data_IF_175096752251
#
_entry.id   IF_175096752251
#
_cell.length_a   1.000
_cell.length_b   1.000
_cell.length_c   1.000
_cell.angle_alpha   90.00
_cell.angle_beta   90.00
_cell.angle_gamma   90.00
#
_symmetry.space_group_name_H-M   'P 1'
#
loop_
_entity.id
_entity.type
_entity.pdbx_description
1 polymer ?
#
# COMPACT_ATOMS: atom_id res chain seq x y z
N UNK A 1 -10.96 8.76 24.12
CA UNK A 1 -10.92 7.46 24.15
C UNK A 1 -9.59 7.04 23.13
N UNK A 2 -9.11 6.27 23.69
CA UNK A 2 -7.70 5.50 23.11
C UNK A 2 -8.05 4.67 21.84
N UNK A 3 -7.77 4.58 21.34
CA UNK A 3 -7.89 3.79 19.87
C UNK A 3 -6.20 2.49 20.21
N UNK A 4 -6.59 1.68 21.13
CA UNK A 4 -5.71 0.44 21.37
C UNK A 4 -5.83 0.09 20.01
N UNK A 5 -4.97 -0.09 19.55
CA UNK A 5 -4.52 -1.55 18.98
C UNK A 5 -3.97 -2.81 18.99
N UNK A 6 -5.44 -3.54 18.33
CA UNK A 6 -4.95 -5.21 18.87
C UNK A 6 -3.92 -6.18 18.13
N UNK A 7 -2.90 -6.10 18.76
CA UNK A 7 -1.37 -6.73 18.16
C UNK A 7 -0.92 -8.05 17.96
N UNK A 8 -0.74 -8.57 17.31
CA UNK A 8 -0.64 -10.19 16.52
C UNK A 8 0.65 -10.22 16.38
N UNK A 9 1.14 -11.16 16.23
CA UNK A 9 2.80 -11.46 15.76
C UNK A 9 2.62 -12.53 14.90
N UNK A 10 3.12 -12.00 13.52
CA UNK A 10 2.74 -12.88 12.53
C UNK A 10 4.18 -14.01 12.20
N UNK A 11 4.89 -14.35 13.13
CA UNK A 11 6.44 -14.43 12.87
C UNK A 11 6.54 -15.02 14.31
N UNK A 12 7.22 -16.21 14.60
CA UNK A 12 7.91 -16.75 15.90
C UNK A 12 8.64 -15.58 16.22
N UNK A 13 9.72 -14.50 15.79
CA UNK A 13 10.74 -14.03 16.49
C UNK A 13 9.99 -12.56 16.78
N UNK A 14 8.93 -12.65 16.61
CA UNK A 14 7.83 -11.33 16.56
C UNK A 14 8.70 -10.06 16.00
N UNK A 15 8.70 -10.07 14.94
CA UNK A 15 9.41 -8.79 14.09
C UNK A 15 8.34 -8.40 12.97
N UNK A 16 7.69 -9.56 12.39
CA UNK A 16 6.50 -8.84 12.08
C UNK A 16 5.24 -9.20 12.62
N UNK A 17 4.29 -8.25 12.85
CA UNK A 17 3.66 -7.87 13.42
C UNK A 17 2.09 -7.48 12.43
N UNK A 18 0.87 -7.54 12.91
CA UNK A 18 -0.47 -7.32 12.27
C UNK A 18 -1.14 -6.55 14.02
N UNK A 19 -1.77 -5.29 13.65
CA UNK A 19 -2.02 -4.47 14.35
C UNK A 19 -3.39 -4.12 14.20
N UNK A 20 -4.50 -3.60 14.83
CA UNK A 20 -5.88 -3.94 14.28
C UNK A 20 -6.26 -2.14 15.19
N UNK A 21 -6.85 -1.47 14.61
CA UNK A 21 -7.88 -0.56 15.29
C UNK A 21 -9.33 -0.30 14.87
N UNK A 22 -10.14 0.45 15.07
CA UNK A 22 -11.51 0.81 14.24
C UNK A 22 -11.15 1.10 12.62
N UNK A 23 -10.20 1.82 12.62
CA UNK A 23 -9.95 2.23 10.94
C UNK A 23 -9.46 1.44 10.54
N UNK A 24 -8.04 0.85 10.75
CA UNK A 24 -6.82 0.34 9.95
C UNK A 24 -6.31 -1.00 10.77
N UNK A 25 -5.80 -1.74 9.80
CA UNK A 25 -5.11 -3.02 10.07
C UNK A 25 -4.00 -2.40 9.12
N UNK A 26 -2.82 -2.91 10.09
CA UNK A 26 -1.03 -2.77 10.16
C UNK A 26 -0.63 -3.89 10.03
N UNK A 27 0.25 -4.08 9.01
CA UNK A 27 1.05 -4.65 8.90
C UNK A 27 3.02 -4.78 8.74
N UNK A 28 3.79 -4.78 9.56
CA UNK A 28 4.40 -4.18 10.02
C UNK A 28 6.00 -4.70 10.25
N UNK A 29 6.73 -4.70 9.51
CA UNK A 29 7.93 -5.55 9.49
C UNK A 29 9.35 -4.65 10.19
N UNK A 30 9.35 -4.93 11.73
CA UNK A 30 10.05 -3.89 12.76
C UNK A 30 11.82 -4.12 12.05
N UNK A 31 11.74 -4.58 11.63
CA UNK A 31 13.29 -4.78 11.38
C UNK A 31 13.90 -3.57 10.39
N UNK A 32 12.75 -3.46 9.03
CA UNK A 32 13.01 -2.48 8.09
C UNK A 32 12.08 -1.45 8.10
N UNK A 33 10.95 -1.38 9.49
CA UNK A 33 9.95 -0.26 8.93
C UNK A 33 10.80 1.23 9.34
N UNK A 34 11.88 1.09 10.32
CA UNK A 34 12.19 2.38 10.76
C UNK A 34 12.83 3.13 9.20
N UNK A 35 13.68 2.45 8.39
CA UNK A 35 14.07 2.72 7.41
C UNK A 35 13.37 3.85 6.27
N UNK A 36 11.60 3.37 6.83
CA UNK A 36 11.08 5.05 6.63
C UNK A 36 11.00 6.39 7.17
N UNK A 37 11.17 6.94 6.08
CA UNK A 37 11.60 8.64 6.37
C UNK A 37 10.56 9.54 6.66
N UNK A 38 10.23 10.22 7.44
CA UNK A 38 8.76 10.97 7.49
C UNK A 38 8.69 12.06 6.12
N UNK A 39 9.36 12.42 5.82
CA UNK A 39 9.39 13.31 4.48
C UNK A 39 9.65 12.79 3.22
N UNK A 40 10.29 11.56 3.15
CA UNK A 40 10.14 10.67 1.94
C UNK A 40 8.87 9.51 1.90
N UNK A 41 8.09 9.11 3.14
CA UNK A 41 7.19 8.02 2.91
C UNK A 41 6.19 8.27 2.19
N UNK A 42 5.59 7.36 1.41
CA UNK A 42 4.81 7.42 0.84
C UNK A 42 4.03 6.27 0.30
N UNK A 43 3.18 5.82 -0.23
CA UNK A 43 2.60 4.69 -0.99
C UNK A 43 1.74 4.45 -2.16
N UNK A 44 2.08 3.69 -2.51
CA UNK A 44 1.17 2.92 -3.91
C UNK A 44 -0.15 2.40 -3.17
N UNK A 45 -1.79 2.63 -3.54
CA UNK A 45 -2.51 2.04 -3.48
C UNK A 45 -3.18 1.56 -4.22
N UNK A 46 -4.04 0.21 -3.81
CA UNK A 46 -5.62 -0.25 -4.78
C UNK A 46 -6.66 -0.33 -3.61
N UNK A 47 -7.77 -0.34 -4.40
CA UNK A 47 -9.19 -0.45 -3.65
C UNK A 47 -9.52 -1.44 -3.73
N UNK A 48 -10.57 -2.13 -2.72
CA UNK A 48 -11.11 -3.43 -2.49
C UNK A 48 -12.11 -3.00 -1.87
N UNK A 49 -13.20 -4.13 -2.00
CA UNK A 49 -14.66 -4.42 -0.94
C UNK A 49 -14.55 -5.14 -0.40
N UNK A 50 -13.34 -6.74 -0.82
CA UNK A 50 -13.56 -7.73 0.15
C UNK A 50 -12.31 -7.73 1.05
N UNK A 51 -12.62 -7.70 2.53
CA UNK A 51 -11.50 -7.61 3.29
C UNK A 51 -11.13 -8.75 3.54
N UNK A 52 -11.29 -9.97 3.52
CA UNK A 52 -10.39 -11.27 3.39
C UNK A 52 -8.88 -11.18 2.06
N UNK A 53 -9.56 -10.73 1.27
CA UNK A 53 -8.86 -10.65 0.18
C UNK A 53 -7.83 -9.72 0.59
N UNK A 54 -7.93 -8.17 0.71
CA UNK A 54 -6.98 -7.35 1.54
C UNK A 54 -6.06 -7.75 2.49
N UNK A 55 -6.42 -8.81 3.56
CA UNK A 55 -5.75 -9.05 4.41
C UNK A 55 -4.85 -10.39 3.88
N UNK A 56 -5.35 -11.22 2.59
CA UNK A 56 -4.11 -12.09 2.07
C UNK A 56 -3.57 -11.54 1.80
N UNK A 57 -3.34 -10.67 0.94
CA UNK A 57 -2.27 -9.54 0.19
C UNK A 57 -1.54 -9.11 1.27
N UNK A 58 -1.95 -8.61 2.09
CA UNK A 58 -0.92 -7.46 3.23
C UNK A 58 0.19 -8.49 3.83
N UNK A 59 -1.05 -9.61 4.33
CA UNK A 59 0.08 -10.77 4.60
C UNK A 59 1.04 -11.31 3.87
N UNK A 60 0.56 -12.05 2.99
CA UNK A 60 1.98 -11.79 1.82
C UNK A 60 2.62 -10.89 1.38
N UNK A 61 2.49 -9.51 1.23
CA UNK A 61 3.16 -8.82 0.72
C UNK A 61 4.51 -8.51 1.80
N UNK A 62 3.95 -8.59 3.27
CA UNK A 62 5.20 -8.87 4.45
C UNK A 62 5.87 -9.29 4.56
N UNK A 63 5.34 -10.99 3.93
CA UNK A 63 5.85 -12.12 4.79
C UNK A 63 6.90 -12.25 3.66
N UNK A 64 6.24 -11.62 2.39
CA UNK A 64 7.14 -11.96 1.48
C UNK A 64 8.24 -11.06 1.08
N UNK A 65 8.62 -10.01 2.09
CA UNK A 65 9.57 -8.86 2.07
C UNK A 65 9.16 -7.60 1.07
N UNK A 66 7.87 -8.05 0.49
CA UNK A 66 7.94 -6.88 -0.77
C UNK A 66 7.81 -5.10 -0.44
N UNK A 67 7.00 -4.97 0.90
CA UNK A 67 7.34 -3.72 1.84
C UNK A 67 7.75 -4.02 3.19
N UNK A 68 8.05 -2.77 3.36
CA UNK A 68 8.61 -2.88 5.06
C UNK A 68 7.25 -2.19 6.39
N UNK A 69 5.85 -1.70 5.17
CA UNK A 69 4.89 -2.13 6.16
C UNK A 69 3.86 -1.23 5.23
N UNK A 70 2.80 -2.07 5.14
CA UNK A 70 1.46 -1.59 4.87
C UNK A 70 0.17 -1.36 5.79
N UNK A 71 -0.98 -1.03 5.02
CA UNK A 71 -2.40 -1.37 5.89
C UNK A 71 -3.09 -1.31 4.96
N UNK A 72 -3.75 -1.24 5.55
CA UNK A 72 -5.78 -1.47 4.40
C UNK A 72 -6.79 -1.42 5.65
N UNK A 73 -8.07 -1.02 5.40
CA UNK A 73 -9.00 -0.58 5.91
C UNK A 73 -9.57 -1.60 6.45
N UNK A 74 -10.19 -1.62 8.03
CA UNK A 74 -10.48 -2.47 8.93
C UNK A 74 -11.82 -2.98 8.49
N UNK A 75 -12.50 -4.24 9.18
CA UNK A 75 -13.57 -4.58 8.54
C UNK A 75 -14.93 -3.71 9.07
N UNK A 76 -14.49 -3.47 10.22
CA UNK A 76 -15.80 -2.40 11.19
C UNK A 76 -15.67 -1.12 10.17
N UNK A 77 -14.73 -0.20 9.88
CA UNK A 77 -14.93 1.10 9.00
C UNK A 77 -15.37 0.71 7.32
N UNK A 78 -14.94 -0.75 7.05
CA UNK A 78 -15.02 -1.15 5.75
C UNK A 78 -16.94 -0.81 5.18
N UNK A 79 -17.45 -1.46 6.99
CA UNK A 79 -19.28 -1.39 6.55
C UNK A 79 -19.93 -0.58 6.56
N UNK A 80 -19.34 1.03 7.19
CA UNK A 80 -19.20 2.24 6.72
C UNK A 80 -19.48 2.91 5.50
N UNK A 81 -17.80 2.38 5.08
CA UNK A 81 -17.42 3.45 3.76
C UNK A 81 -17.35 2.70 2.57
N UNK A 82 -18.28 1.46 2.44
CA UNK A 82 -17.88 0.46 1.25
C UNK A 82 -17.30 -0.20 0.81
N UNK A 83 -16.09 0.82 1.08
CA UNK A 83 -14.77 0.30 -0.20
C UNK A 83 -14.19 0.88 0.67
N UNK A 84 -12.68 0.11 0.68
CA UNK A 84 -11.66 -0.24 1.28
C UNK A 84 -10.37 0.48 0.61
N UNK A 85 -8.74 0.69 1.11
CA UNK A 85 -8.01 0.95 0.48
C UNK A 85 -6.86 0.27 1.20
N UNK A 86 -6.16 -0.34 0.40
CA UNK A 86 -4.59 -1.19 0.70
C UNK A 86 -3.42 0.11 0.13
N UNK A 87 -2.43 0.23 1.23
CA UNK A 87 -1.34 1.12 1.47
C UNK A 87 -0.59 0.13 1.72
N UNK A 88 0.84 0.21 0.45
CA UNK A 88 2.01 -0.49 0.04
C UNK A 88 3.05 1.12 0.46
N UNK A 89 3.77 1.19 1.30
CA UNK A 89 4.49 2.61 2.22
C UNK A 89 5.66 2.00 1.61
N UNK A 90 6.81 3.18 1.13
CA UNK A 90 8.02 3.20 0.73
C UNK A 90 8.41 4.72 0.77
N UNK A 91 10.07 4.97 0.97
CA UNK A 91 10.29 6.03 0.61
C UNK A 91 10.27 6.88 -1.00
N UNK A 92 10.38 7.50 -1.50
CA UNK A 92 9.92 8.44 -2.67
C UNK A 92 11.38 8.03 -3.60
N UNK A 93 12.32 7.82 -2.82
CA UNK A 93 14.07 7.73 -3.61
C UNK A 93 14.64 6.02 -3.49
N UNK A 94 13.43 5.28 -2.63
CA UNK A 94 13.92 3.86 -2.95
C UNK A 94 13.48 3.41 -4.26
N UNK A 95 14.33 3.55 -5.48
CA UNK A 95 14.06 3.01 -6.97
C UNK A 95 14.09 1.32 -6.85
N UNK A 96 14.85 0.73 -5.75
CA UNK A 96 14.46 -0.55 -6.02
C UNK A 96 13.45 -1.05 -5.22
N UNK A 97 12.59 -0.83 -4.02
CA UNK A 97 11.38 -0.75 -3.32
C UNK A 97 10.50 -0.13 -4.11
N UNK A 98 10.17 0.25 -4.85
CA UNK A 98 9.53 0.79 -5.80
C UNK A 98 9.13 -0.20 -7.16
N UNK A 99 10.39 -0.84 -7.57
CA UNK A 99 9.97 -1.66 -8.36
C UNK A 99 9.64 -3.20 -7.99
N UNK A 100 9.98 -3.40 -6.62
CA UNK A 100 9.61 -4.46 -5.84
C UNK A 100 8.30 -4.59 -5.70
N UNK A 101 7.63 -3.71 -5.67
CA UNK A 101 6.40 -3.13 -4.84
C UNK A 101 5.04 -3.58 -6.19
N UNK A 102 5.85 -2.66 -7.06
CA UNK A 102 4.66 -2.79 -8.33
C UNK A 102 5.38 -4.39 -9.41
N UNK A 103 6.24 -5.02 -8.99
CA UNK A 103 6.18 -6.44 -9.33
C UNK A 103 5.31 -6.97 -8.40
N UNK A 104 5.46 -6.76 -7.49
CA UNK A 104 4.62 -7.74 -6.51
C UNK A 104 2.71 -7.26 -7.40
N UNK A 105 2.54 -6.08 -7.17
CA UNK A 105 1.10 -5.25 -7.36
C UNK A 105 0.68 -5.94 -8.91
N UNK A 106 1.48 -6.37 -9.84
CA UNK A 106 1.32 -6.85 -11.26
C UNK A 106 1.06 -8.03 -11.16
N UNK A 107 2.06 -8.69 -10.22
CA UNK A 107 1.96 -10.25 -10.18
C UNK A 107 0.63 -10.76 -9.51
N UNK A 108 0.11 -10.06 -8.75
CA UNK A 108 -0.76 -10.11 -7.81
C UNK A 108 -2.28 -9.54 -8.58
N UNK A 109 -2.11 -9.20 -9.91
CA UNK A 109 -3.04 -8.54 -10.26
C UNK A 109 -4.44 -7.26 -9.60
N UNK A 110 -3.07 -6.51 -8.97
CA UNK A 110 -3.33 -5.27 -7.78
C UNK A 110 -3.81 -3.84 -8.38
N UNK A 111 -3.33 -3.76 -10.08
CA UNK A 111 -3.34 -2.77 -10.70
C UNK A 111 -4.30 -2.99 -11.85
N UNK A 112 -5.82 -1.78 -11.88
CA UNK A 112 -6.73 -2.21 -12.69
C UNK A 112 -6.64 -1.67 -14.10
N UNK A 113 -6.95 -2.15 -15.00
CA UNK A 113 -7.04 -2.05 -16.34
C UNK A 113 -8.09 -1.36 -16.65
N UNK A 114 -7.93 -0.74 -17.78
CA UNK A 114 -8.82 0.19 -18.66
C UNK A 114 -9.46 -0.34 -19.34
N UNK A 115 -10.61 0.13 -19.96
CA UNK A 115 -11.50 -0.50 -21.08
C UNK A 115 -11.07 -1.24 -22.19
N UNK A 116 -9.95 -0.46 -22.60
CA UNK A 116 -8.91 -0.68 -23.59
C UNK A 116 -7.80 -1.70 -23.19
N UNK A 117 -7.61 -2.11 -22.07
CA UNK A 117 -7.22 -3.39 -21.73
C UNK A 117 -5.56 -2.89 -20.89
N UNK A 118 -5.23 -1.40 -20.85
CA UNK A 118 -4.32 -0.39 -20.73
C UNK A 118 -4.40 -0.79 -19.20
N UNK A 119 -2.55 -1.02 -18.69
CA UNK A 119 -2.94 -0.60 -17.04
C UNK A 119 -3.68 0.91 -16.58
N UNK A 120 -3.80 1.32 -15.81
CA UNK A 120 -4.10 2.34 -15.38
C UNK A 120 -3.18 3.01 -14.53
N UNK A 121 -2.72 4.47 -15.08
CA UNK A 121 -1.40 5.30 -14.52
C UNK A 121 -1.70 5.74 -13.16
N UNK A 122 -1.45 4.51 -12.39
CA UNK A 122 -2.00 4.75 -10.88
C UNK A 122 -1.04 5.95 -10.30
N UNK A 123 -1.16 6.59 -9.11
CA UNK A 123 -0.03 7.62 -8.75
C UNK A 123 0.68 6.66 -7.69
N UNK A 124 2.00 7.29 -7.15
CA UNK A 124 2.43 7.43 -5.82
C UNK A 124 2.41 8.67 -5.03
N UNK A 125 1.69 8.31 -3.81
CA UNK A 125 1.31 9.78 -3.28
C UNK A 125 1.97 9.57 -1.80
N UNK A 126 2.77 10.98 -1.70
CA UNK A 126 3.42 11.05 -0.59
C UNK A 126 2.46 11.31 0.78
N UNK A 127 2.78 11.20 1.78
CA UNK A 127 1.96 11.35 2.88
C UNK A 127 2.13 12.55 3.12
N UNK A 128 2.91 13.78 2.72
CA UNK A 128 3.24 15.22 3.35
C UNK A 128 1.93 15.55 1.81
N UNK A 129 1.77 15.22 0.81
CA UNK A 129 0.47 15.31 0.27
C UNK A 129 -0.60 15.36 0.53
N UNK A 130 -0.99 14.34 1.43
CA UNK A 130 -2.21 13.96 2.32
C UNK A 130 -2.34 14.68 3.52
N UNK A 131 -0.97 15.41 4.10
CA UNK A 131 -1.11 16.05 5.27
C UNK A 131 -1.61 17.38 4.81
N UNK A 132 -1.14 17.86 3.58
CA UNK A 132 -1.25 19.31 2.68
C UNK A 132 -2.38 19.25 2.25
N UNK A 133 -3.46 17.86 2.02
CA UNK A 133 -5.10 18.24 1.61
C UNK A 133 -4.42 17.72 0.15
N UNK A 134 -3.70 17.22 -0.44
CA UNK A 134 -3.51 17.38 -1.52
C UNK A 134 -4.25 15.96 -2.18
N UNK A 135 -5.60 15.69 -2.54
CA UNK A 135 -6.14 14.90 -2.72
C UNK A 135 -7.20 15.13 -3.75
N UNK A 136 -8.06 13.60 -4.27
CA UNK A 136 -9.27 14.34 -5.36
C UNK A 136 -8.42 15.21 -6.11
N UNK A 137 -9.42 16.04 -7.34
CA UNK A 137 -9.39 16.45 -8.28
C UNK A 137 -7.88 17.93 -7.91
N UNK A 138 -7.59 18.10 -7.11
CA UNK A 138 -6.65 19.22 -6.69
C UNK A 138 -5.69 18.75 -6.35
N UNK A 139 -5.47 16.64 -6.54
CA UNK A 139 -3.85 16.44 -6.00
C UNK A 139 -3.32 16.45 -7.81
N UNK A 140 -2.08 16.91 -7.69
CA UNK A 140 -1.19 16.76 -9.04
C UNK A 140 0.04 15.35 -8.45
N UNK A 141 0.13 14.54 -9.06
CA UNK A 141 1.20 13.40 -8.56
C UNK A 141 2.13 13.76 -9.38
N UNK A 142 3.42 13.81 -8.76
CA UNK A 142 4.97 13.67 -9.83
C UNK A 142 5.49 12.54 -10.12
N UNK A 143 4.76 11.51 -9.38
CA UNK A 143 5.62 9.88 -9.72
C UNK A 143 4.44 9.23 -9.81
N UNK A 144 4.03 8.48 -10.88
CA UNK A 144 3.14 7.45 -11.78
C UNK A 144 3.37 6.07 -12.02
N UNK A 145 3.23 5.31 -12.21
CA UNK A 145 3.53 4.07 -12.89
C UNK A 145 3.77 4.28 -14.10
N UNK A 146 3.75 5.06 -14.86
CA UNK A 146 4.25 5.28 -16.74
C UNK A 146 5.94 5.57 -16.27
N UNK A 147 6.47 6.16 -14.94
CA UNK A 147 7.66 5.93 -14.73
C UNK A 147 8.50 5.05 -15.12
N UNK A 148 7.56 4.06 -14.47
CA UNK A 148 8.54 2.65 -14.08
C UNK A 148 7.85 1.17 -15.18
N UNK A 149 6.86 1.49 -15.42
CA UNK A 149 6.13 0.81 -16.47
C UNK A 149 5.47 0.91 -17.53
N UNK A 150 5.84 0.24 -19.15
CA UNK A 150 4.87 0.64 -19.85
C UNK A 150 3.46 0.30 -19.44
N UNK A 151 2.66 0.63 -19.84
CA UNK A 151 1.31 0.78 -18.82
C UNK A 151 0.26 -0.12 -20.27
N UNK A 152 1.15 -0.44 -21.52
CA UNK A 152 0.36 -1.47 -22.36
C UNK A 152 0.94 -2.66 -22.08
N UNK A 153 2.27 -2.97 -21.70
CA UNK A 153 2.15 -4.47 -21.71
C UNK A 153 2.28 -4.86 -20.19
N UNK A 154 2.71 -3.74 -19.24
CA UNK A 154 3.49 -4.11 -17.93
C UNK A 154 4.79 -4.51 -17.84
N UNK A 155 5.44 -4.40 -18.69
CA UNK A 155 6.67 -4.73 -18.29
C UNK A 155 7.86 -3.16 -17.81
N UNK A 156 8.92 -3.33 -17.26
CA UNK A 156 9.58 -2.62 -16.48
C UNK A 156 10.21 -1.96 -17.84
N UNK A 157 10.26 -0.56 -17.42
CA UNK A 157 11.28 0.02 -18.88
C UNK A 157 12.94 -0.02 -18.29
#
# INVERSE_FOLDING_TARGET
>A
MSMEATVKNLTENSSIIRAENHYWVFYINNETAPTLVDRKCGKWMFFFKDVSFAEDICTKAILEGAIAECKHTSAGFLDDAHQGVVCFYLNIDDAPGHHRILEFMLSNGLIPKTKKGKLHNISFKLDDQTRAGEYGKSFNAKTKLEDFVNLETGEFL
#
